data_IF_795388074185
#
_entry.id   IF_795388074185
#
_cell.length_a   1.000
_cell.length_b   1.000
_cell.length_c   1.000
_cell.angle_alpha   90.00
_cell.angle_beta   90.00
_cell.angle_gamma   90.00
#
_symmetry.space_group_name_H-M   'P 1'
#
loop_
_entity.id
_entity.type
_entity.pdbx_description
1 polymer ?
#
# COMPACT_ATOMS: atom_id res chain seq x y z
N UNK A 1 18.56 -10.40 13.82
CA UNK A 1 17.66 -9.07 13.60
C UNK A 1 16.10 -10.02 13.43
N UNK A 2 15.07 -9.46 13.53
CA UNK A 2 13.99 -9.65 13.50
C UNK A 2 13.30 -8.24 12.45
N UNK A 3 11.99 -8.62 11.17
CA UNK A 3 11.54 -8.17 10.58
C UNK A 3 10.31 -7.37 11.47
N UNK A 4 10.52 -6.07 11.58
CA UNK A 4 9.99 -5.29 12.34
C UNK A 4 8.97 -4.73 11.82
N UNK A 5 8.71 -4.07 9.93
CA UNK A 5 8.07 -3.66 9.47
C UNK A 5 8.55 -3.00 8.04
N UNK A 6 7.83 -2.21 7.36
CA UNK A 6 8.22 -1.29 6.17
C UNK A 6 7.77 0.17 6.16
N UNK A 7 8.11 0.97 4.90
CA UNK A 7 8.06 2.13 4.94
C UNK A 7 8.30 2.44 3.77
N UNK A 8 7.58 3.35 3.42
CA UNK A 8 7.30 4.20 2.28
C UNK A 8 8.45 5.78 1.99
N UNK A 9 8.78 5.94 1.37
CA UNK A 9 9.30 7.38 1.30
C UNK A 9 8.16 8.25 0.06
N UNK A 10 8.00 9.05 0.55
CA UNK A 10 6.70 9.92 0.45
C UNK A 10 7.12 11.45 0.07
N UNK A 11 6.82 11.59 -1.03
CA UNK A 11 6.99 12.95 -1.67
C UNK A 11 6.28 13.96 -0.42
N UNK A 12 4.50 13.55 -0.97
CA UNK A 12 3.33 14.48 -0.60
C UNK A 12 3.03 13.84 0.58
N UNK A 13 2.82 13.56 1.75
CA UNK A 13 2.16 13.29 2.83
C UNK A 13 0.82 13.85 3.05
N UNK A 14 0.13 15.12 2.14
CA UNK A 14 -0.84 15.66 2.11
C UNK A 14 -2.36 15.27 0.84
N UNK A 15 -1.36 14.51 0.09
CA UNK A 15 -2.08 13.68 -1.08
C UNK A 15 -1.66 12.04 -0.18
N UNK A 16 -0.65 11.23 0.11
CA UNK A 16 -0.86 9.96 0.50
C UNK A 16 -1.33 9.63 1.86
N UNK A 17 -1.56 10.28 2.72
CA UNK A 17 -2.02 10.06 3.96
C UNK A 17 -3.75 9.86 3.46
N UNK A 18 -4.63 11.07 2.98
CA UNK A 18 -5.95 10.56 2.40
C UNK A 18 -6.21 9.17 2.02
N UNK A 19 -5.17 9.11 0.89
CA UNK A 19 -5.73 7.75 0.23
C UNK A 19 -5.32 6.45 0.81
N UNK A 20 -4.42 6.41 1.72
CA UNK A 20 -4.25 4.93 2.69
C UNK A 20 -5.43 5.21 3.66
N UNK A 21 -5.84 6.59 4.28
CA UNK A 21 -6.87 6.32 5.60
C UNK A 21 -8.07 6.47 5.32
N UNK A 22 -8.55 7.38 3.86
CA UNK A 22 -10.04 7.19 3.62
C UNK A 22 -10.18 6.44 2.65
N UNK A 23 -9.30 6.04 1.63
CA UNK A 23 -9.63 5.00 0.47
C UNK A 23 -9.13 3.28 1.08
N UNK A 24 -8.15 3.25 1.47
CA UNK A 24 -7.87 2.16 2.21
C UNK A 24 -8.13 1.54 3.23
N UNK A 25 -8.43 2.41 4.29
CA UNK A 25 -8.90 2.34 5.70
C UNK A 25 -7.71 1.72 6.39
N UNK A 26 -6.45 2.56 6.20
CA UNK A 26 -5.88 2.56 7.31
C UNK A 26 -6.01 3.69 8.74
N UNK A 27 -5.76 3.14 9.87
CA UNK A 27 -5.99 4.05 10.72
C UNK A 27 -4.53 5.11 11.20
N UNK A 28 -4.38 6.01 10.42
CA UNK A 28 -3.69 7.21 10.28
C UNK A 28 -3.96 7.91 11.01
N UNK A 29 -3.26 8.11 12.15
CA UNK A 29 -3.60 9.06 13.08
C UNK A 29 -2.61 10.65 13.06
N UNK A 30 -1.65 10.87 12.51
CA UNK A 30 -0.29 11.46 12.00
C UNK A 30 -1.72 12.68 10.84
N UNK A 31 -0.96 13.80 10.80
CA UNK A 31 -1.26 14.97 9.36
C UNK A 31 0.09 15.22 9.01
N UNK A 32 0.07 15.42 7.82
CA UNK A 32 1.24 15.95 6.65
C UNK A 32 2.42 16.76 7.75
N UNK A 33 1.86 17.91 8.36
CA UNK A 33 2.30 18.43 9.78
C UNK A 33 3.62 17.76 9.94
N UNK A 34 2.84 16.59 10.43
CA UNK A 34 3.99 15.58 11.47
C UNK A 34 5.17 15.16 10.74
N UNK A 35 5.19 15.04 9.20
CA UNK A 35 6.24 14.67 9.03
C UNK A 35 6.83 13.49 7.96
N UNK A 36 5.61 12.29 9.01
CA UNK A 36 5.87 10.92 9.34
C UNK A 36 4.30 10.12 9.35
N UNK A 37 3.90 9.01 8.85
CA UNK A 37 3.72 8.54 9.93
C UNK A 37 3.90 7.09 10.20
N UNK A 38 3.53 6.73 11.57
CA UNK A 38 3.60 5.47 12.22
C UNK A 38 2.41 4.47 12.71
N UNK A 39 2.38 3.35 11.92
CA UNK A 39 1.32 2.70 12.26
C UNK A 39 1.72 1.39 12.18
N UNK A 40 0.96 0.73 13.45
CA UNK A 40 0.60 -1.17 13.46
C UNK A 40 -0.62 -1.75 12.72
N UNK A 41 -0.16 -1.98 11.90
CA UNK A 41 -1.65 -2.69 11.00
C UNK A 41 -1.28 -4.23 11.13
N UNK A 42 -2.11 -5.30 11.61
CA UNK A 42 -2.37 -6.18 11.71
C UNK A 42 -1.03 -7.25 11.68
N UNK A 43 -0.37 -6.40 13.19
CA UNK A 43 0.99 -7.18 13.37
C UNK A 43 1.92 -6.75 13.00
N UNK A 44 2.20 -5.54 11.85
CA UNK A 44 3.09 -5.30 10.93
C UNK A 44 3.27 -3.91 10.84
N UNK A 45 4.63 -3.13 11.07
CA UNK A 45 4.86 -1.55 11.48
C UNK A 45 4.78 -0.95 9.83
N UNK A 46 4.14 -0.24 9.64
CA UNK A 46 3.60 0.40 8.73
C UNK A 46 4.21 2.10 8.73
N UNK A 47 5.09 2.33 7.81
CA UNK A 47 5.45 4.07 8.18
C UNK A 47 5.47 4.28 6.84
N UNK A 48 5.41 6.05 6.95
CA UNK A 48 5.73 7.02 6.04
C UNK A 48 6.88 7.75 6.36
N UNK A 49 7.53 8.62 5.74
CA UNK A 49 8.75 8.93 5.74
C UNK A 49 9.27 10.54 4.51
N UNK A 50 8.75 10.97 5.13
CA UNK A 50 8.98 12.60 3.69
C UNK A 50 10.05 12.40 3.19
N UNK A 51 10.58 12.17 1.89
CA UNK A 51 11.43 12.35 0.95
C UNK A 51 12.70 12.93 1.52
N UNK A 52 12.10 14.77 1.57
CA UNK A 52 13.43 15.41 1.63
C UNK A 52 13.96 15.45 3.05
N UNK A 53 13.17 14.45 4.52
CA UNK A 53 13.65 14.46 5.64
C UNK A 53 14.66 13.47 5.61
N UNK A 54 14.51 12.19 4.78
CA UNK A 54 15.24 11.53 4.73
C UNK A 54 16.55 11.23 3.76
N UNK A 55 16.49 12.34 2.73
CA UNK A 55 17.79 12.73 2.54
C UNK A 55 18.58 14.36 3.16
N UNK A 56 18.08 14.70 3.80
CA UNK A 56 18.56 15.42 4.76
C UNK A 56 19.62 14.64 5.60
N UNK A 57 18.80 13.79 6.33
CA UNK A 57 18.85 13.17 7.72
C UNK A 57 20.26 12.02 6.80
N UNK A 58 20.18 11.47 5.89
CA UNK A 58 21.11 10.25 5.00
C UNK A 58 22.10 11.44 4.44
N UNK A 59 21.99 12.97 4.11
CA UNK A 59 23.56 13.35 3.54
C UNK A 59 23.09 13.14 2.12
N UNK A 60 22.56 12.49 1.59
CA UNK A 60 22.13 12.12 0.33
C UNK A 60 20.53 12.45 -0.51
N UNK A 61 21.12 12.73 -2.07
CA UNK A 61 19.95 12.31 -3.01
C UNK A 61 19.44 11.24 -3.22
N UNK A 62 18.80 11.06 -3.83
CA UNK A 62 17.97 9.54 -4.20
C UNK A 62 17.43 9.83 -5.58
N UNK A 63 17.18 8.84 -6.29
CA UNK A 63 15.84 8.90 -7.79
C UNK A 63 15.01 8.09 -7.22
N UNK A 64 13.89 9.00 -7.83
CA UNK A 64 12.52 8.40 -7.62
C UNK A 64 11.88 8.40 -9.00
N UNK A 65 11.56 7.14 -9.20
CA UNK A 65 10.64 6.38 -10.22
C UNK A 65 9.07 7.59 -10.57
N UNK A 66 8.85 8.41 -11.40
CA UNK A 66 7.12 8.67 -11.13
C UNK A 66 6.27 7.83 -12.39
N UNK A 67 5.01 7.53 -11.72
CA UNK A 67 3.76 6.66 -12.13
C UNK A 67 3.85 5.33 -11.27
N UNK A 68 3.45 4.07 -11.89
CA UNK A 68 3.47 3.03 -11.23
C UNK A 68 4.84 2.66 -11.70
N UNK A 69 5.72 2.21 -10.37
CA UNK A 69 6.97 1.63 -10.15
C UNK A 69 6.70 0.44 -10.16
N UNK A 70 7.23 -0.73 -9.91
CA UNK A 70 7.84 -2.65 -9.91
C UNK A 70 8.65 -2.91 -8.87
N UNK A 71 9.46 -1.76 -7.95
CA UNK A 71 10.62 -2.09 -7.32
C UNK A 71 10.11 -3.23 -5.80
N UNK A 72 8.35 -2.65 -5.03
CA UNK A 72 8.06 -3.54 -4.47
C UNK A 72 6.63 -3.62 -4.57
N UNK A 73 5.83 -4.37 -3.86
CA UNK A 73 4.31 -4.06 -3.75
C UNK A 73 3.99 -3.71 -2.08
N UNK A 74 2.96 -3.54 -1.90
CA UNK A 74 2.21 -4.01 -0.56
C UNK A 74 1.06 -4.91 -1.18
N UNK A 75 0.71 -6.21 0.12
CA UNK A 75 -0.37 -6.98 -0.41
C UNK A 75 -1.31 -7.04 0.90
N UNK A 76 -2.36 -6.92 -0.24
CA UNK A 76 -3.52 -6.70 1.47
C UNK A 76 -4.36 -8.13 0.92
N UNK A 77 -5.14 -8.74 1.84
CA UNK A 77 -5.44 -9.88 1.94
C UNK A 77 -7.55 -9.60 2.12
N UNK A 78 -8.07 -9.99 0.53
CA UNK A 78 -9.86 -10.28 1.10
C UNK A 78 -10.07 -11.57 1.69
N UNK A 79 -11.14 -11.80 2.41
CA UNK A 79 -12.01 -13.40 2.66
C UNK A 79 -12.45 -14.10 0.59
N UNK A 80 -13.04 -13.67 0.12
CA UNK A 80 -13.59 -13.96 -0.80
C UNK A 80 -13.18 -13.09 -2.50
N UNK A 81 -13.57 -14.12 -3.84
CA UNK A 81 -12.87 -13.51 -4.63
C UNK A 81 -13.79 -12.66 -5.03
N UNK A 82 -15.19 -12.35 -4.76
CA UNK A 82 -16.02 -11.52 -5.28
C UNK A 82 -15.30 -9.81 -3.97
N UNK A 83 -15.01 -10.00 -3.24
CA UNK A 83 -14.58 -8.76 -2.35
C UNK A 83 -13.15 -8.00 -3.34
N UNK A 84 -12.36 -9.21 -3.91
CA UNK A 84 -11.35 -8.51 -4.63
C UNK A 84 -12.16 -7.47 -5.80
N UNK A 85 -12.70 -8.16 -6.30
CA UNK A 85 -13.63 -7.44 -7.86
C UNK A 85 -14.20 -6.54 -6.91
N UNK A 86 -15.11 -6.44 -5.94
CA UNK A 86 -15.46 -5.08 -5.17
C UNK A 86 -14.67 -3.76 -4.64
N UNK A 87 -13.56 -4.22 -3.87
CA UNK A 87 -12.45 -3.45 -3.48
C UNK A 87 -11.85 -2.66 -4.67
N UNK A 88 -11.56 -3.47 -6.06
CA UNK A 88 -11.18 -3.05 -7.13
C UNK A 88 -11.85 -1.87 -7.66
N UNK A 89 -13.44 -1.87 -7.99
CA UNK A 89 -13.73 -1.02 -8.03
C UNK A 89 -13.96 0.06 -7.52
N UNK A 90 -14.28 -0.30 -6.41
CA UNK A 90 -14.41 0.88 -5.22
C UNK A 90 -13.32 2.11 -5.07
N UNK A 91 -11.71 1.23 -5.11
CA UNK A 91 -10.55 1.95 -5.08
C UNK A 91 -10.42 2.66 -5.98
N UNK A 92 -10.75 1.84 -7.35
CA UNK A 92 -10.61 2.72 -8.66
C UNK A 92 -11.57 4.10 -8.93
N UNK A 93 -12.61 3.77 -8.43
CA UNK A 93 -13.93 4.96 -8.23
C UNK A 93 -13.79 6.17 -7.14
N UNK A 94 -13.00 5.81 -6.46
CA UNK A 94 -11.96 7.12 -5.36
C UNK A 94 -10.60 7.45 -5.59
N UNK A 95 -10.09 7.30 -6.80
CA UNK A 95 -9.17 7.43 -7.58
C UNK A 95 -7.82 6.81 -7.50
N UNK A 96 -8.14 5.31 -7.05
CA UNK A 96 -7.01 4.59 -7.36
C UNK A 96 -6.62 4.56 -8.41
N UNK A 97 -4.85 4.54 -8.90
CA UNK A 97 -4.73 4.35 -10.35
C UNK A 97 -4.70 2.89 -10.72
N UNK A 98 -5.88 2.51 -11.62
CA UNK A 98 -5.51 0.96 -12.05
C UNK A 98 -4.74 0.43 -12.56
N UNK A 99 -4.04 -1.21 -12.41
CA UNK A 99 -2.80 -1.63 -12.86
C UNK A 99 -3.11 -3.09 -13.68
N UNK A 100 -3.93 -3.72 -12.79
CA UNK A 100 -4.22 -4.85 -13.18
C UNK A 100 -5.79 -5.13 -13.06
N UNK A 101 -6.94 -5.22 -13.79
CA UNK A 101 -8.35 -5.60 -13.25
C UNK A 101 -8.31 -7.45 -12.52
N UNK A 102 -8.84 -7.45 -11.70
CA UNK A 102 -9.46 -9.06 -10.55
C UNK A 102 -9.22 -9.73 -12.00
N UNK A 103 -8.32 -10.81 -11.31
CA UNK A 103 -7.93 -12.14 -12.30
C UNK A 103 -8.03 -12.77 -11.49
N UNK A 104 -8.33 -14.09 -11.90
CA UNK A 104 -8.10 -15.66 -11.08
C UNK A 104 -6.82 -16.04 -11.96
N UNK A 105 -5.98 -16.02 -11.39
CA UNK A 105 -4.76 -16.97 -11.77
C UNK A 105 -4.47 -18.23 -12.18
N UNK A 106 -3.54 -18.90 -12.92
CA UNK A 106 -3.84 -20.53 -12.96
C UNK A 106 -3.03 -21.45 -11.69
N UNK A 107 -2.53 -20.26 -10.34
CA UNK A 107 -2.83 -20.94 -9.47
C UNK A 107 -3.69 -20.97 -8.42
N UNK A 108 -4.97 -20.28 -8.76
CA UNK A 108 -6.13 -20.24 -7.98
C UNK A 108 -6.66 -19.03 -7.22
N UNK A 109 -5.76 -18.35 -7.25
CA UNK A 109 -5.33 -16.62 -6.30
C UNK A 109 -6.36 -16.02 -7.26
N UNK A 110 -7.31 -15.25 -6.89
CA UNK A 110 -7.85 -13.97 -7.50
C UNK A 110 -7.29 -12.65 -6.93
N UNK A 111 -6.71 -12.21 -8.36
CA UNK A 111 -5.93 -10.72 -7.43
C UNK A 111 -5.95 -9.66 -8.56
N UNK A 112 -6.01 -8.56 -7.89
CA UNK A 112 -5.76 -7.31 -8.19
C UNK A 112 -4.85 -6.28 -8.14
N UNK A 113 -4.31 -5.50 -9.25
CA UNK A 113 -3.17 -4.42 -9.01
C UNK A 113 -3.90 -2.56 -8.93
N UNK A 114 -3.44 -2.18 -7.74
CA UNK A 114 -3.95 -0.80 -8.04
C UNK A 114 -2.46 0.05 -7.69
N UNK A 115 -2.56 1.77 -8.18
CA UNK A 115 -1.30 1.69 -7.66
C UNK A 115 -1.41 3.30 -6.92
N UNK A 116 -1.23 3.38 -5.92
CA UNK A 116 -1.13 4.97 -4.53
C UNK A 116 -0.89 5.88 -5.91
N UNK A 117 -1.24 6.94 -5.03
CA UNK A 117 -0.66 8.65 -6.16
C UNK A 117 0.61 8.47 -6.23
N UNK A 118 1.36 7.74 -5.58
CA UNK A 118 2.85 8.12 -6.21
C UNK A 118 3.86 7.10 -6.62
N UNK A 119 3.17 6.42 -7.19
CA UNK A 119 2.97 4.84 -8.34
C UNK A 119 3.07 3.53 -7.51
N UNK A 120 3.20 3.89 -6.31
CA UNK A 120 3.61 2.24 -5.43
C UNK A 120 2.72 1.16 -5.57
N UNK A 121 2.91 0.10 -5.94
CA UNK A 121 1.48 -1.28 -6.32
C UNK A 121 1.12 -1.56 -5.40
N UNK A 122 -0.05 -2.17 -5.57
CA UNK A 122 -0.82 -2.48 -4.09
C UNK A 122 -1.31 -3.77 -4.89
N UNK A 123 -1.05 -4.79 -4.27
CA UNK A 123 -1.83 -5.80 -4.50
C UNK A 123 -3.08 -6.21 -3.66
N UNK A 124 -4.26 -6.58 -4.53
CA UNK A 124 -5.69 -6.95 -3.32
C UNK A 124 -5.86 -8.29 -4.42
N UNK A 125 -5.21 -9.86 -3.23
CA UNK A 125 -5.41 -11.09 -3.14
C UNK A 125 -6.66 -11.59 -2.24
N UNK A 126 -6.74 -12.53 -3.11
CA UNK A 126 -7.47 -13.66 -2.53
C UNK A 126 -7.51 -14.72 -2.95
N UNK A 127 -7.71 -16.55 -1.61
CA UNK A 127 -7.98 -17.96 -2.51
C UNK A 127 -9.04 -17.90 -1.89
N UNK A 128 -10.67 -17.37 -1.94
CA UNK A 128 -11.84 -17.84 -1.67
C UNK A 128 -11.78 -18.77 -0.15
N UNK A 129 -11.00 -18.12 1.03
CA UNK A 129 -10.93 -18.47 1.86
C UNK A 129 -10.72 -17.33 2.84
N UNK A 130 -11.14 -17.32 4.32
CA UNK A 130 -10.60 -16.31 5.45
C UNK A 130 -9.21 -16.42 5.79
N UNK A 131 -8.66 -15.40 6.14
CA UNK A 131 -7.45 -15.07 6.10
C UNK A 131 -7.02 -16.15 7.19
N UNK A 132 -5.59 -16.62 6.86
CA UNK A 132 -5.14 -17.66 7.87
C UNK A 132 -3.61 -16.84 8.12
N UNK A 133 -3.19 -16.69 9.55
CA UNK A 133 -1.97 -16.38 9.94
C UNK A 133 -0.90 -17.18 9.69
N UNK A 134 0.21 -16.62 8.29
CA UNK A 134 1.06 -16.96 8.23
C UNK A 134 2.09 -17.68 9.26
N UNK A 135 2.81 -18.72 8.89
CA UNK A 135 3.70 -19.51 10.01
C UNK A 135 5.04 -18.47 10.06
N UNK A 136 5.75 -17.88 10.86
CA UNK A 136 6.95 -17.06 11.36
C UNK A 136 7.92 -17.79 10.95
#
# INVERSE_FOLDING_TARGET
MRLDGFGLFVEDLGVMIPFYRDVLGFEIKEKPEDGNVYLVKDGTLFLMFGRKDFEKMTSRTYEYLKGPNGHFELALYVDTYAEVDAEYKRIVEQGGTPVLEPTTEPWGQRTCYIADPEGNLIEIGSWDKPYEEKDL
#
